data_IF_973910450880
#
_entry.id   IF_973910450880
#
_cell.length_a   1.000
_cell.length_b   1.000
_cell.length_c   1.000
_cell.angle_alpha   90.00
_cell.angle_beta   90.00
_cell.angle_gamma   90.00
#
_symmetry.space_group_name_H-M   'P 1'
#
loop_
_entity.id
_entity.type
_entity.pdbx_description
1 polymer ?
#
# COMPACT_ATOMS: atom_id res chain seq x y z
N UNK A 1 -17.29 -14.57 -5.13
CA UNK A 1 -17.06 -13.74 -5.68
C UNK A 1 -17.61 -13.54 -7.46
N UNK A 2 -18.00 -14.88 -7.69
CA UNK A 2 -19.08 -14.80 -8.85
C UNK A 2 -20.36 -13.64 -8.77
N UNK A 3 -21.19 -14.36 -7.66
CA UNK A 3 -22.47 -13.91 -6.98
C UNK A 3 -22.27 -12.78 -6.94
N UNK A 4 -21.23 -11.80 -6.30
CA UNK A 4 -21.00 -10.40 -5.73
C UNK A 4 -20.99 -9.90 -7.16
N UNK A 5 -20.25 -10.27 -7.93
CA UNK A 5 -20.36 -9.61 -9.55
C UNK A 5 -21.36 -9.55 -10.21
N UNK A 6 -22.55 -10.55 -10.17
CA UNK A 6 -23.66 -10.86 -11.00
C UNK A 6 -25.06 -9.76 -10.17
N UNK A 7 -24.80 -9.76 -8.81
CA UNK A 7 -25.60 -8.57 -7.80
C UNK A 7 -24.92 -7.06 -8.10
N UNK A 8 -24.11 -7.03 -8.68
CA UNK A 8 -23.31 -5.27 -9.14
C UNK A 8 -24.70 -4.68 -9.91
N UNK A 9 -25.02 -3.66 -9.06
CA UNK A 9 -25.73 -3.12 -9.88
C UNK A 9 -25.31 -1.61 -10.16
N UNK A 10 -24.37 -0.92 -9.88
CA UNK A 10 -23.96 -0.04 -9.87
C UNK A 10 -23.35 0.60 -11.35
N UNK A 11 -23.47 1.39 -11.99
CA UNK A 11 -23.09 2.34 -12.74
C UNK A 11 -21.50 2.49 -13.06
N UNK A 12 -20.89 2.45 -12.08
CA UNK A 12 -19.38 2.42 -11.89
C UNK A 12 -18.01 0.83 -11.29
N UNK A 13 -17.27 0.86 -11.87
CA UNK A 13 -16.41 -0.77 -11.53
C UNK A 13 -15.87 -0.73 -9.85
N UNK A 14 -16.87 -1.04 -9.34
CA UNK A 14 -16.85 -1.14 -7.99
C UNK A 14 -14.89 -1.76 -7.45
N UNK A 15 -15.19 -2.02 -6.75
CA UNK A 15 -13.71 -2.53 -5.37
C UNK A 15 -14.11 -4.18 -4.60
N UNK A 16 -13.73 -4.84 -5.07
CA UNK A 16 -14.22 -6.04 -4.34
C UNK A 16 -12.87 -6.52 -2.53
N UNK A 17 -13.83 -5.74 -1.76
CA UNK A 17 -13.20 -5.44 -0.45
C UNK A 17 -12.91 -6.75 0.63
N UNK A 18 -12.35 -7.15 1.07
CA UNK A 18 -12.09 -8.46 2.03
C UNK A 18 -11.95 -8.02 3.53
N UNK A 19 -12.49 -8.12 4.55
CA UNK A 19 -12.73 -7.87 5.56
C UNK A 19 -12.16 -9.50 6.75
N UNK A 20 -11.21 -9.43 6.82
CA UNK A 20 -10.44 -10.60 7.88
C UNK A 20 -10.74 -10.20 9.17
N UNK A 21 -10.99 -11.02 10.32
CA UNK A 21 -11.13 -11.20 11.93
C UNK A 21 -10.60 -11.89 12.42
N UNK A 22 -9.16 -11.83 12.77
CA UNK A 22 -8.01 -12.19 13.18
C UNK A 22 -8.50 -12.80 14.34
N UNK A 23 -8.81 -12.38 15.46
CA UNK A 23 -9.43 -13.16 16.64
C UNK A 23 -7.82 -12.61 17.41
N UNK A 24 -7.32 -11.28 17.58
CA UNK A 24 -6.07 -10.85 17.85
C UNK A 24 -6.75 -9.87 18.96
N UNK A 25 -5.98 -9.41 20.18
CA UNK A 25 -6.60 -8.13 20.57
C UNK A 25 -5.40 -7.19 20.47
N UNK A 26 -6.04 -5.54 20.07
CA UNK A 26 -5.08 -4.97 19.16
C UNK A 26 -4.82 -3.64 20.27
N UNK A 27 -4.75 -3.94 21.21
CA UNK A 27 -4.65 -3.14 22.66
C UNK A 27 -3.68 -3.68 22.87
N UNK A 28 -3.17 -4.52 22.46
CA UNK A 28 -1.82 -4.95 22.96
C UNK A 28 -0.86 -4.98 21.66
N UNK A 29 -0.05 -3.85 22.10
CA UNK A 29 1.23 -3.81 21.26
C UNK A 29 1.87 -5.16 19.99
N UNK A 30 1.97 -6.29 21.09
CA UNK A 30 2.30 -7.45 20.56
C UNK A 30 1.48 -8.30 19.51
N UNK A 31 0.41 -7.91 19.88
CA UNK A 31 -0.78 -8.46 19.00
C UNK A 31 -1.68 -7.31 17.41
N UNK A 32 -0.66 -6.30 17.51
CA UNK A 32 -0.91 -5.52 16.66
C UNK A 32 -0.14 -5.88 15.21
N UNK A 33 -1.38 -6.54 14.32
CA UNK A 33 -0.72 -7.25 12.54
C UNK A 33 -1.05 -5.80 11.97
N UNK A 34 0.35 -5.71 11.29
CA UNK A 34 0.38 -4.79 10.09
C UNK A 34 1.59 -5.37 9.16
N UNK A 35 1.08 -5.21 7.81
CA UNK A 35 2.08 -5.82 6.63
C UNK A 35 1.36 -5.29 5.21
N UNK A 36 1.89 -6.27 4.45
CA UNK A 36 1.70 -5.59 2.90
C UNK A 36 2.38 -6.96 2.33
N UNK A 37 1.13 -7.45 1.22
CA UNK A 37 1.39 -8.44 0.32
C UNK A 37 1.07 -7.99 -0.96
N UNK A 38 2.03 -8.37 -1.61
CA UNK A 38 1.94 -8.00 -3.41
C UNK A 38 0.89 -9.15 -3.82
N UNK A 39 -0.57 -8.86 -4.26
CA UNK A 39 -1.03 -9.82 -4.89
C UNK A 39 -0.77 -9.77 -6.52
N UNK A 40 -0.93 -11.26 -6.76
CA UNK A 40 -0.73 -12.06 -7.87
C UNK A 40 -1.09 -11.36 -9.38
N UNK A 41 -2.44 -11.07 -9.35
CA UNK A 41 -3.38 -10.65 -10.06
C UNK A 41 -3.32 -9.08 -10.12
N UNK A 42 -2.71 -8.41 -8.86
CA UNK A 42 -2.98 -6.98 -8.99
C UNK A 42 -4.31 -7.03 -8.24
N UNK A 43 -4.76 -4.76 -7.98
CA UNK A 43 -6.13 -4.53 -7.71
C UNK A 43 -6.91 -3.75 -8.31
N UNK A 44 -6.18 -3.90 -9.65
CA UNK A 44 -6.58 -3.18 -11.04
C UNK A 44 -6.99 -1.43 -10.54
N UNK A 45 -6.17 -1.11 -9.66
CA UNK A 45 -6.01 0.53 -9.60
C UNK A 45 -4.42 0.78 -10.26
N UNK A 46 -4.74 2.21 -10.36
CA UNK A 46 -3.56 2.90 -11.07
C UNK A 46 -2.73 3.65 -9.65
N UNK A 47 -1.75 3.10 -8.82
CA UNK A 47 -0.60 3.70 -8.34
C UNK A 47 -0.36 4.56 -8.69
N UNK A 48 -0.03 6.09 -8.42
CA UNK A 48 0.63 6.63 -8.14
C UNK A 48 1.72 6.49 -6.86
N UNK A 49 3.34 6.53 -7.08
CA UNK A 49 4.47 6.35 -5.97
C UNK A 49 5.19 7.42 -5.68
N UNK A 50 5.02 8.28 -5.14
CA UNK A 50 6.07 9.31 -4.24
C UNK A 50 7.66 8.68 -3.74
N UNK A 51 8.57 8.62 -3.88
CA UNK A 51 9.75 8.29 -3.37
C UNK A 51 10.73 9.57 -3.18
N UNK A 52 11.02 9.39 -1.65
CA UNK A 52 12.19 10.59 -0.99
C UNK A 52 13.13 9.59 -1.12
N UNK A 53 14.31 10.25 -1.85
CA UNK A 53 15.60 9.62 -2.17
C UNK A 53 16.26 10.11 -3.13
N UNK A 54 17.59 10.13 -2.71
CA UNK A 54 18.79 10.58 -3.66
C UNK A 54 19.92 10.44 -4.32
N UNK A 55 20.31 10.61 -5.36
CA UNK A 55 21.14 10.12 -6.14
C UNK A 55 21.02 8.91 -6.46
N UNK A 56 21.89 7.78 -6.93
CA UNK A 56 21.73 6.72 -7.78
C UNK A 56 20.08 6.20 -7.34
N UNK A 57 20.21 6.22 -6.09
CA UNK A 57 18.43 5.67 -5.67
C UNK A 57 17.30 6.47 -6.10
N UNK A 58 17.22 7.78 -6.65
CA UNK A 58 16.26 8.61 -7.50
C UNK A 58 16.33 8.10 -9.17
N UNK A 59 17.43 7.50 -9.45
CA UNK A 59 17.19 7.40 -10.94
C UNK A 59 16.48 6.01 -11.29
N UNK A 60 17.04 4.96 -9.80
CA UNK A 60 16.42 3.82 -9.87
C UNK A 60 15.03 4.01 -9.62
N UNK A 61 14.65 4.64 -9.21
CA UNK A 61 13.09 4.58 -8.96
C UNK A 61 12.44 5.24 -9.64
N UNK A 62 13.04 6.15 -10.60
CA UNK A 62 12.28 6.50 -11.74
C UNK A 62 12.33 5.52 -12.87
N UNK A 63 13.44 4.52 -13.37
CA UNK A 63 13.37 3.75 -14.18
C UNK A 63 12.59 2.07 -13.58
N UNK A 64 12.08 2.55 -12.35
CA UNK A 64 11.26 1.62 -12.01
C UNK A 64 9.67 1.72 -12.07
N UNK A 65 9.54 3.04 -12.27
CA UNK A 65 8.30 4.01 -12.55
C UNK A 65 7.70 4.65 -11.34
N UNK A 66 8.31 5.08 -10.64
CA UNK A 66 7.77 6.11 -9.68
C UNK A 66 7.50 7.41 -10.61
N UNK A 67 6.15 7.83 -9.65
CA UNK A 67 5.53 9.41 -10.63
C UNK A 67 6.55 10.90 -10.02
N UNK A 68 6.92 10.72 -9.12
CA UNK A 68 7.84 11.64 -8.30
C UNK A 68 8.69 11.21 -7.29
N UNK A 69 10.26 11.41 -7.36
CA UNK A 69 10.94 11.08 -7.28
C UNK A 69 11.83 13.03 -6.61
N UNK A 70 12.01 13.04 -5.19
CA UNK A 70 12.48 14.28 -4.97
C UNK A 70 12.98 14.15 -2.67
N UNK A 71 13.33 14.87 -2.94
CA UNK A 71 13.71 15.15 -1.10
C UNK A 71 12.92 16.49 -0.54
N UNK A 72 13.58 17.88 -0.43
CA UNK A 72 13.44 18.78 0.39
C UNK A 72 11.79 19.57 -0.72
N UNK A 73 12.65 19.64 -2.11
CA UNK A 73 11.38 19.80 -3.05
C UNK A 73 10.18 19.39 -2.64
N UNK A 74 10.18 17.66 -3.04
CA UNK A 74 9.10 16.96 -2.86
C UNK A 74 8.43 17.09 -1.37
N UNK A 75 8.85 17.17 -0.21
CA UNK A 75 8.84 17.48 0.71
C UNK A 75 7.80 18.99 0.93
N UNK A 76 8.44 20.06 0.22
CA UNK A 76 7.65 21.32 0.05
C UNK A 76 6.50 20.92 -0.69
N UNK A 77 6.27 20.55 -1.85
CA UNK A 77 5.14 20.70 -2.59
C UNK A 77 4.01 19.65 -1.83
N UNK A 78 4.59 17.98 -0.96
CA UNK A 78 3.28 18.06 -0.42
C UNK A 78 2.84 18.62 0.91
N UNK A 79 3.42 19.73 1.45
CA UNK A 79 3.21 20.68 2.71
C UNK A 79 2.16 21.68 2.38
N UNK A 80 2.96 22.02 0.55
CA UNK A 80 1.61 23.00 0.50
C UNK A 80 0.55 22.20 -0.34
N UNK A 81 0.45 21.03 -0.35
CA UNK A 81 -1.16 19.92 -0.13
C UNK A 81 -0.92 19.45 -1.72
N UNK A 82 0.11 19.27 -2.24
CA UNK A 82 0.18 18.05 -3.53
C UNK A 82 0.38 17.25 -2.33
N UNK A 83 -1.00 16.53 -2.43
CA UNK A 83 -1.08 14.65 -2.08
C UNK A 83 -1.69 13.87 -2.50
N UNK A 84 -1.60 14.10 -3.75
CA UNK A 84 -2.49 13.01 -4.90
C UNK A 84 -1.33 11.89 -5.28
N UNK A 85 -0.78 11.22 -3.83
CA UNK A 85 0.17 10.05 -3.90
C UNK A 85 -0.83 8.94 -3.50
N UNK A 86 -0.87 7.41 -3.62
CA UNK A 86 -1.12 6.41 -2.74
C UNK A 86 -0.06 5.84 -1.87
N UNK A 87 1.11 5.87 -2.39
CA UNK A 87 2.22 5.15 -1.55
C UNK A 87 3.55 6.11 -1.78
N UNK A 88 3.43 6.33 -0.77
CA UNK A 88 4.86 7.19 0.29
C UNK A 88 5.96 6.13 -0.19
N UNK A 89 7.22 5.92 -0.50
CA UNK A 89 7.81 5.17 -0.03
C UNK A 89 9.87 6.69 -0.07
N UNK A 90 10.47 5.53 1.20
CA UNK A 90 11.78 6.75 1.04
C UNK A 90 12.94 5.38 1.70
N UNK A 91 14.17 6.48 1.09
CA UNK A 91 15.13 5.62 1.99
C UNK A 91 15.08 5.76 3.45
N UNK A 92 16.02 5.04 3.83
CA UNK A 92 16.18 5.75 5.83
C UNK A 92 17.12 6.68 5.90
N UNK A 93 17.36 7.37 4.91
CA UNK A 93 18.43 8.38 4.95
C UNK A 93 17.05 9.50 5.06
N UNK A 94 15.94 9.31 3.86
CA UNK A 94 15.42 10.26 3.49
C UNK A 94 14.09 10.20 4.60
N UNK A 95 14.30 9.38 6.22
CA UNK A 95 13.15 9.63 6.91
C UNK A 95 13.29 10.74 7.96
N UNK A 96 14.58 11.10 8.00
CA UNK A 96 14.46 12.80 8.63
C UNK A 96 13.81 13.94 7.95
N UNK A 97 13.33 13.66 6.75
CA UNK A 97 13.01 14.87 5.83
C UNK A 97 11.62 14.36 6.11
N UNK A 98 11.10 13.09 5.79
CA UNK A 98 9.88 12.85 5.69
C UNK A 98 8.74 12.71 7.21
N UNK A 99 9.62 12.46 8.25
CA UNK A 99 9.53 12.64 9.64
C UNK A 99 9.01 13.93 9.74
N UNK A 100 9.54 15.22 9.27
CA UNK A 100 8.56 16.36 9.16
C UNK A 100 7.22 16.22 8.83
N UNK A 101 6.56 15.80 7.63
CA UNK A 101 5.52 15.83 7.06
C UNK A 101 4.43 14.15 7.93
N UNK A 102 5.37 14.29 9.22
CA UNK A 102 4.33 12.79 9.89
C UNK A 102 2.95 13.57 10.29
N UNK A 103 2.59 14.40 10.34
CA UNK A 103 1.55 15.72 11.05
C UNK A 103 0.52 15.36 9.87
N UNK A 104 1.32 15.19 7.93
CA UNK A 104 0.35 15.20 7.31
C UNK A 104 0.26 14.32 6.62
N UNK A 105 1.40 13.29 6.10
CA UNK A 105 1.32 11.90 5.90
C UNK A 105 0.52 10.89 7.08
N UNK A 106 0.40 10.87 7.91
CA UNK A 106 0.23 10.00 9.05
C UNK A 106 -1.48 9.93 9.61
N UNK A 107 -2.23 10.51 9.74
CA UNK A 107 -3.69 10.94 9.38
C UNK A 107 -4.06 9.96 7.63
N UNK A 108 -3.93 10.06 7.14
CA UNK A 108 -3.69 9.67 5.31
C UNK A 108 -3.35 8.25 5.27
N UNK A 109 -2.57 7.78 6.25
CA UNK A 109 -1.96 6.12 5.80
C UNK A 109 -0.99 6.08 5.15
N UNK A 110 -0.81 7.17 4.70
CA UNK A 110 0.86 7.87 3.71
C UNK A 110 2.03 7.05 4.19
N UNK A 111 2.34 7.51 5.77
CA UNK A 111 3.58 7.22 6.13
C UNK A 111 4.73 6.42 5.68
N UNK A 112 5.67 6.38 5.35
CA UNK A 112 6.61 5.41 5.61
C UNK A 112 6.77 4.33 6.79
N UNK A 113 7.04 3.69 6.59
CA UNK A 113 7.50 1.97 7.64
C UNK A 113 7.88 1.15 7.10
N UNK A 114 8.63 0.77 7.77
CA UNK A 114 9.73 -0.53 7.74
C UNK A 114 9.07 -2.02 7.34
N UNK A 115 8.58 -1.71 8.30
CA UNK A 115 7.13 -2.91 8.36
C UNK A 115 6.41 -3.59 7.55
N UNK A 116 6.48 -2.50 6.93
CA UNK A 116 5.36 -2.20 5.43
C UNK A 116 6.39 -2.78 4.35
N UNK A 117 7.28 -2.09 3.72
CA UNK A 117 8.41 -2.36 3.40
C UNK A 117 8.61 -1.18 2.42
N UNK A 118 8.06 0.18 2.81
CA UNK A 118 7.85 1.12 2.47
C UNK A 118 9.12 2.20 2.90
N UNK A 119 9.83 1.72 3.51
CA UNK A 119 11.11 2.48 4.04
C UNK A 119 12.11 1.25 3.99
N UNK A 120 12.91 1.52 3.20
CA UNK A 120 13.92 0.61 1.96
C UNK A 120 15.39 1.35 1.72
N UNK A 121 16.77 0.53 1.39
CA UNK A 121 17.74 1.10 0.90
C UNK A 121 17.36 0.57 -0.76
N UNK A 122 16.55 -0.23 -0.95
CA UNK A 122 16.38 -0.60 -2.62
C UNK A 122 14.66 -0.15 -2.43
N UNK A 123 14.68 1.62 -3.01
CA UNK A 123 13.72 1.92 -3.56
C UNK A 123 13.45 1.44 -4.79
N UNK A 124 13.79 0.74 -5.70
CA UNK A 124 13.58 0.77 -7.08
C UNK A 124 12.15 -1.21 -6.34
N UNK A 125 12.72 -2.10 -6.00
CA UNK A 125 12.27 -3.60 -5.77
C UNK A 125 10.78 -2.52 -5.07
N UNK A 126 10.86 -1.82 -4.25
CA UNK A 126 9.48 -1.46 -3.49
C UNK A 126 8.47 -0.53 -4.79
N UNK A 127 9.28 0.48 -5.28
CA UNK A 127 8.26 0.98 -6.26
C UNK A 127 7.61 -0.10 -7.19
N UNK A 128 8.09 -1.20 -8.05
CA UNK A 128 8.16 -1.86 -8.28
C UNK A 128 6.85 -2.68 -7.77
N UNK A 129 7.11 -3.58 -6.81
CA UNK A 129 5.88 -3.83 -5.78
C UNK A 129 4.53 -3.24 -5.28
N UNK A 130 4.76 -2.06 -5.24
CA UNK A 130 3.72 -0.84 -5.26
C UNK A 130 2.90 -0.89 -6.41
N UNK A 131 3.76 -0.77 -7.54
CA UNK A 131 3.06 -0.66 -8.85
C UNK A 131 2.67 -2.02 -9.21
N UNK A 132 3.19 -3.08 -9.00
CA UNK A 132 2.22 -4.47 -9.07
C UNK A 132 1.22 -5.08 -8.61
N UNK A 133 0.75 -3.98 -7.31
CA UNK A 133 -0.68 -4.09 -6.96
C UNK A 133 -0.68 -4.54 -5.44
N UNK A 134 0.48 -4.22 -4.51
CA UNK A 134 0.44 -4.38 -3.11
C UNK A 134 -0.28 -3.67 -2.25
N UNK A 135 -0.96 -4.58 -1.38
CA UNK A 135 -1.62 -4.14 -0.50
C UNK A 135 -1.41 -3.92 0.47
N UNK A 136 -1.49 -2.90 1.43
CA UNK A 136 -1.66 -2.83 2.56
C UNK A 136 -2.75 -3.04 3.81
N UNK A 137 -2.40 -3.89 4.88
CA UNK A 137 -3.16 -3.86 5.57
C UNK A 137 -2.63 -3.66 7.25
N UNK A 138 -3.99 -3.31 7.94
CA UNK A 138 -3.59 -3.10 9.66
C UNK A 138 -4.58 -3.40 10.30
N UNK A 139 -4.90 -3.91 11.37
CA UNK A 139 -5.92 -4.03 12.62
C UNK A 139 -6.81 -3.32 12.47
N UNK A 140 -7.78 -3.07 12.64
CA UNK A 140 -8.35 -1.95 13.63
C UNK A 140 -8.56 -1.94 14.91
N UNK A 141 -9.48 -1.27 15.63
CA UNK A 141 -9.56 -1.21 16.96
C UNK A 141 -10.37 -2.67 17.43
N UNK A 142 -11.16 -3.64 16.76
CA UNK A 142 -11.44 -5.17 16.73
C UNK A 142 -10.87 -5.98 16.07
N UNK A 143 -9.82 -5.93 16.43
CA UNK A 143 -8.65 -6.67 15.48
C UNK A 143 -9.18 -7.33 13.99
N UNK A 144 -9.84 -6.99 13.28
CA UNK A 144 -10.15 -6.58 12.30
C UNK A 144 -9.04 -6.00 10.88
N UNK A 145 -8.78 -7.04 9.80
CA UNK A 145 -8.10 -6.35 8.72
C UNK A 145 -9.48 -5.61 7.83
N UNK A 146 -8.98 -5.05 6.93
CA UNK A 146 -9.54 -4.32 5.41
C UNK A 146 -8.92 -3.94 4.87
N UNK A 147 -9.18 -4.67 3.25
CA UNK A 147 -8.27 -4.81 2.15
C UNK A 147 -8.95 -4.82 0.56
N UNK A 148 -8.51 -4.01 0.01
CA UNK A 148 -9.13 -4.62 -1.99
C UNK A 148 -8.14 -5.24 -2.48
N UNK A 149 -8.66 -6.15 -2.94
CA UNK A 149 -8.87 -7.88 -3.62
C UNK A 149 -8.50 -7.46 -5.23
N UNK A 150 -9.53 -6.89 -5.47
CA UNK A 150 -9.62 -6.82 -7.17
C UNK A 150 -10.64 -5.53 -7.28
N UNK A 151 -11.38 -5.85 -8.69
CA UNK A 151 -12.36 -4.77 -9.33
C UNK A 151 -13.33 -6.16 -9.75
N UNK A 152 -14.67 -5.26 -9.63
CA UNK A 152 -15.40 -6.04 -10.37
C UNK A 152 -15.28 -6.51 -12.13
N UNK A 153 -14.99 -7.20 -12.59
CA UNK A 153 -14.93 -7.36 -13.86
C UNK A 153 -13.33 -8.34 -14.11
N UNK A 154 -12.84 -8.50 -12.32
CA UNK A 154 -11.94 -9.75 -12.58
C UNK A 154 -12.66 -11.05 -12.87
N UNK A 155 -11.96 -11.83 -13.41
CA UNK A 155 -12.23 -13.26 -13.27
C UNK A 155 -12.22 -13.93 -12.09
N UNK A 156 -13.44 -14.84 -11.15
CA UNK A 156 -13.15 -15.29 -10.25
C UNK A 156 -12.09 -15.93 -9.60
N UNK A 157 -11.17 -16.54 -10.26
CA UNK A 157 -10.25 -17.40 -9.99
C UNK A 157 -9.06 -16.20 -9.42
N UNK A 158 -8.92 -14.99 -10.46
CA UNK A 158 -7.90 -14.02 -9.98
C UNK A 158 -8.04 -13.47 -8.86
N UNK A 159 -9.28 -13.73 -8.81
CA UNK A 159 -9.80 -12.64 -7.22
C UNK A 159 -9.73 -14.07 -6.41
N UNK A 160 -9.91 -15.07 -6.77
CA UNK A 160 -9.31 -16.17 -5.49
C UNK A 160 -7.82 -16.52 -5.25
N UNK A 161 -7.28 -16.47 -6.02
CA UNK A 161 -5.73 -15.92 -6.37
C UNK A 161 -5.21 -15.20 -5.21
N UNK A 162 -5.63 -13.96 -5.21
CA UNK A 162 -5.58 -12.22 -4.39
C UNK A 162 -6.02 -12.74 -2.96
N UNK A 163 -7.01 -13.82 -2.97
CA UNK A 163 -7.13 -13.81 -1.41
C UNK A 163 -7.10 -14.95 -0.87
N UNK A 164 -6.36 -15.93 -1.35
CA UNK A 164 -5.44 -17.08 -1.44
C UNK A 164 -4.11 -16.26 -0.98
N UNK A 165 -3.42 -15.62 -1.63
CA UNK A 165 -1.71 -14.50 -1.08
C UNK A 165 -2.15 -14.26 0.00
N UNK A 166 -2.79 -13.28 0.28
CA UNK A 166 -3.31 -12.44 0.82
C UNK A 166 -3.49 -13.71 2.36
N UNK A 167 -4.47 -14.11 2.70
CA UNK A 167 -4.52 -15.63 3.15
C UNK A 167 -2.44 -16.28 3.86
N UNK A 168 -2.31 -16.74 2.93
CA UNK A 168 -1.06 -16.97 3.18
C UNK A 168 0.00 -16.22 3.84
N UNK A 169 -0.10 -15.05 3.31
CA UNK A 169 1.16 -14.05 4.34
C UNK A 169 0.66 -14.03 5.60
N UNK A 170 -1.10 -13.52 5.92
CA UNK A 170 -1.36 -13.29 6.96
C UNK A 170 -1.30 -14.50 7.82
N UNK A 171 -0.99 -15.67 7.06
CA UNK A 171 -1.05 -17.15 7.99
C UNK A 171 0.48 -16.77 8.65
N UNK A 172 1.37 -15.87 8.15
CA UNK A 172 2.64 -16.30 8.67
C UNK A 172 3.32 -15.31 9.40
N UNK A 173 2.72 -14.20 9.64
CA UNK A 173 2.32 -13.04 11.15
C UNK A 173 1.99 -13.62 12.27
#
# INVERSE_FOLDING_TARGET
>A
AVLLAELSAVKFTEAFDVAVNLGVDPRKSDQVVRGATVLPNGTGKTVRVAVFTQGPGAEAALAAGADRVGMDDLAAEMKAGDLNYDVVIASPDAMRVVGQLGQILGPRGLMPNPKVGTVTADVATAVKNAKAGQVRYRTDKNGIIHTSIGKVGFEASKLKENVEALIADLKRL
#
